data_IF_425818925361
#
_entry.id   IF_425818925361
#
_cell.length_a   1.000
_cell.length_b   1.000
_cell.length_c   1.000
_cell.angle_alpha   90.00
_cell.angle_beta   90.00
_cell.angle_gamma   90.00
#
_symmetry.space_group_name_H-M   'P 1'
#
loop_
_entity.id
_entity.type
_entity.pdbx_description
1 polymer ?
#
# COMPACT_ATOMS: atom_id res chain seq x y z
N UNK A 1 27.66 21.30 64.72
CA UNK A 1 26.69 20.97 64.78
C UNK A 1 26.10 22.33 63.81
N UNK A 2 26.72 23.70 63.65
CA UNK A 2 25.59 24.40 63.31
C UNK A 2 25.87 24.39 61.83
N UNK A 3 27.76 23.92 61.44
CA UNK A 3 27.42 23.68 59.90
C UNK A 3 27.40 22.68 59.39
N UNK A 4 26.77 21.74 59.98
CA UNK A 4 25.62 20.26 59.53
C UNK A 4 24.33 21.13 59.33
N UNK A 5 24.01 21.83 60.14
CA UNK A 5 22.67 22.82 60.00
C UNK A 5 22.59 23.24 58.59
N UNK A 6 23.97 24.40 58.52
CA UNK A 6 23.88 25.21 57.36
C UNK A 6 24.05 24.33 56.02
N UNK A 7 24.43 23.30 55.78
CA UNK A 7 25.25 22.59 54.84
C UNK A 7 23.99 22.12 54.43
N UNK A 8 23.25 21.57 55.10
CA UNK A 8 21.68 20.81 55.23
C UNK A 8 20.37 21.85 54.37
N UNK A 9 20.53 22.92 55.01
CA UNK A 9 20.05 24.08 54.77
C UNK A 9 19.91 24.47 53.16
N UNK A 10 21.17 24.73 52.87
CA UNK A 10 21.29 25.06 51.97
C UNK A 10 20.78 23.80 50.52
N UNK A 11 21.64 22.68 50.78
CA UNK A 11 21.21 21.80 50.02
C UNK A 11 19.77 21.32 49.67
N UNK A 12 18.75 21.40 50.77
CA UNK A 12 16.93 21.82 50.46
C UNK A 12 16.51 22.61 49.99
N UNK A 13 17.52 24.10 49.96
CA UNK A 13 16.95 24.87 49.04
C UNK A 13 17.79 25.10 47.77
N UNK A 14 18.60 24.07 47.42
CA UNK A 14 19.35 24.39 46.02
C UNK A 14 18.04 22.72 45.55
N UNK A 15 17.68 21.72 46.70
CA UNK A 15 17.11 20.55 45.81
C UNK A 15 15.13 21.19 45.03
N UNK A 16 14.93 22.14 46.15
CA UNK A 16 13.94 22.46 45.90
C UNK A 16 13.42 23.75 44.92
N UNK A 17 14.89 24.27 44.68
CA UNK A 17 14.75 25.47 42.93
C UNK A 17 14.53 24.43 41.89
N UNK A 18 15.56 23.38 42.26
CA UNK A 18 15.71 21.95 41.15
C UNK A 18 14.52 21.00 40.53
N UNK A 19 13.92 21.29 41.74
CA UNK A 19 12.43 20.49 41.58
C UNK A 19 11.26 20.95 40.84
N UNK A 20 11.69 22.51 40.95
CA UNK A 20 10.20 23.76 39.95
C UNK A 20 11.40 23.23 38.87
N UNK A 21 12.24 23.20 38.57
CA UNK A 21 12.59 22.76 36.90
C UNK A 21 12.15 21.49 36.30
N UNK A 22 12.64 20.27 37.15
CA UNK A 22 12.02 19.23 37.02
C UNK A 22 10.60 18.88 36.71
N UNK A 23 9.98 19.08 37.55
CA UNK A 23 8.47 18.70 37.03
C UNK A 23 7.88 20.15 35.83
N UNK A 24 8.13 20.88 35.60
CA UNK A 24 7.56 21.42 34.32
C UNK A 24 8.20 20.51 33.02
N UNK A 25 9.63 20.45 33.04
CA UNK A 25 10.34 19.49 32.02
C UNK A 25 9.07 17.81 31.96
N UNK A 26 9.10 17.36 32.97
CA UNK A 26 8.31 15.75 32.92
C UNK A 26 7.02 15.89 32.30
N UNK A 27 6.33 17.72 32.80
CA UNK A 27 4.76 17.60 32.46
C UNK A 27 5.02 17.69 30.82
N UNK A 28 5.82 18.71 30.08
CA UNK A 28 6.16 18.78 28.88
C UNK A 28 6.62 17.94 28.18
N UNK A 29 7.28 16.53 28.66
CA UNK A 29 7.49 15.50 28.10
C UNK A 29 6.40 14.66 27.65
N UNK A 30 5.50 14.38 28.84
CA UNK A 30 4.19 13.78 29.02
C UNK A 30 3.00 14.30 27.94
N UNK A 31 3.10 15.59 27.37
CA UNK A 31 2.35 15.89 27.12
C UNK A 31 2.68 15.82 25.26
N UNK A 32 4.22 15.67 24.92
CA UNK A 32 4.22 15.80 23.86
C UNK A 32 4.21 14.18 23.25
N UNK A 33 4.34 13.45 24.16
CA UNK A 33 4.08 12.01 24.11
C UNK A 33 2.76 11.20 24.12
N UNK A 34 1.78 12.03 24.50
CA UNK A 34 0.19 12.13 24.45
C UNK A 34 -0.20 12.46 23.06
N UNK A 35 0.59 13.90 22.44
CA UNK A 35 0.29 14.45 21.28
C UNK A 35 1.13 13.42 20.18
N UNK A 36 1.68 12.91 20.25
CA UNK A 36 2.83 11.49 19.34
C UNK A 36 2.00 10.97 19.27
N UNK A 37 1.28 9.87 20.03
CA UNK A 37 0.23 8.76 20.56
C UNK A 37 -0.67 8.72 19.67
N UNK A 38 -1.46 9.84 19.80
CA UNK A 38 -2.79 10.60 19.27
C UNK A 38 -2.42 10.88 18.07
N UNK A 39 -1.58 11.18 17.35
CA UNK A 39 -0.90 11.46 15.96
C UNK A 39 -0.87 9.94 15.38
N UNK A 40 0.15 9.26 16.22
CA UNK A 40 0.31 7.86 15.62
C UNK A 40 -0.87 6.72 15.31
N UNK A 41 -2.22 7.27 16.54
CA UNK A 41 -3.12 6.60 16.44
C UNK A 41 -3.87 6.85 15.19
N UNK A 42 -4.36 8.35 14.77
CA UNK A 42 -4.83 9.12 13.61
C UNK A 42 -4.26 8.36 12.51
N UNK A 43 -2.99 8.61 11.88
CA UNK A 43 -2.35 8.79 11.19
C UNK A 43 -2.56 7.01 10.63
N UNK A 44 -2.88 5.98 12.18
CA UNK A 44 -2.64 4.01 11.47
C UNK A 44 -3.92 4.05 11.67
N UNK A 45 -5.15 4.66 11.94
CA UNK A 45 -6.42 4.78 11.18
C UNK A 45 -6.77 5.34 9.75
N UNK A 46 -5.74 6.07 9.48
CA UNK A 46 -6.42 6.35 8.44
C UNK A 46 -5.35 5.61 7.43
N UNK A 47 -4.35 4.99 7.68
CA UNK A 47 -3.54 4.04 6.38
C UNK A 47 -4.76 2.73 6.70
N UNK A 48 -4.74 2.29 7.52
CA UNK A 48 -6.06 1.64 7.96
C UNK A 48 -7.00 1.60 6.79
N UNK A 49 -7.75 2.83 6.49
CA UNK A 49 -8.48 3.05 6.14
C UNK A 49 -8.70 2.77 4.35
N UNK A 50 -6.75 3.49 4.13
CA UNK A 50 -6.92 3.44 2.70
C UNK A 50 -6.32 2.07 1.99
N UNK A 51 -6.08 1.43 3.00
CA UNK A 51 -5.54 0.13 2.47
C UNK A 51 -6.49 -0.50 2.78
N UNK A 52 -7.83 -0.65 3.62
CA UNK A 52 -8.68 -1.19 3.18
C UNK A 52 -10.19 -1.06 1.92
N UNK A 53 -9.96 0.48 1.72
CA UNK A 53 -10.65 1.22 0.28
C UNK A 53 -9.69 0.45 -0.91
N UNK A 54 -8.45 0.31 -0.76
CA UNK A 54 -7.51 -0.45 -1.96
C UNK A 54 -7.85 -2.13 -1.57
N UNK A 55 -8.42 -3.13 -0.92
CA UNK A 55 -8.43 -3.95 -0.48
C UNK A 55 -10.17 -4.45 -1.27
N UNK A 56 -10.67 -3.38 -0.87
CA UNK A 56 -12.31 -3.13 -1.84
C UNK A 56 -12.24 -2.73 -3.11
N UNK A 57 -11.44 -1.75 -3.67
CA UNK A 57 -11.10 -1.33 -5.21
C UNK A 57 -10.06 -3.32 -6.16
N UNK A 58 -9.06 -3.43 -5.14
CA UNK A 58 -8.53 -4.67 -5.44
C UNK A 58 -9.49 -6.03 -5.26
N UNK A 59 -10.52 -5.42 -4.21
CA UNK A 59 -11.39 -7.00 -3.98
C UNK A 59 -11.91 -7.12 -5.95
N UNK A 60 -11.41 -8.12 -5.99
CA UNK A 60 -11.60 -8.84 -7.60
C UNK A 60 -12.95 -8.88 -6.93
N UNK A 61 -14.05 -8.86 -7.75
CA UNK A 61 -14.93 -9.95 -7.71
C UNK A 61 -14.38 -10.65 -8.44
N UNK A 62 -14.16 -11.78 -6.89
CA UNK A 62 -13.60 -13.08 -7.77
C UNK A 62 -12.42 -12.85 -8.10
N UNK A 63 -11.43 -13.00 -7.59
CA UNK A 63 -10.12 -13.83 -7.58
C UNK A 63 -10.51 -15.35 -8.01
N UNK A 64 -11.16 -15.92 -9.38
CA UNK A 64 -11.05 -17.08 -9.65
C UNK A 64 -9.50 -16.67 -10.43
N UNK A 65 -8.53 -17.68 -9.35
CA UNK A 65 -7.59 -18.42 -9.79
C UNK A 65 -7.72 -19.22 -11.01
N UNK A 66 -8.71 -19.43 -11.96
CA UNK A 66 -8.30 -19.91 -12.85
C UNK A 66 -7.33 -19.01 -14.02
N UNK A 67 -6.65 -19.56 -13.88
CA UNK A 67 -5.17 -19.28 -14.91
C UNK A 67 -6.08 -19.11 -16.67
N UNK A 68 -7.38 -18.75 -17.16
CA UNK A 68 -8.21 -19.28 -18.01
C UNK A 68 -8.89 -17.78 -18.24
N UNK A 69 -8.77 -16.96 -19.19
CA UNK A 69 -9.52 -16.34 -20.17
C UNK A 69 -9.24 -14.51 -19.33
N UNK A 70 -8.11 -13.84 -19.91
CA UNK A 70 -8.03 -12.85 -19.97
C UNK A 70 -9.52 -11.75 -20.33
N UNK A 71 -10.13 -10.93 -20.12
CA UNK A 71 -11.43 -10.28 -20.44
C UNK A 71 -10.80 -10.26 -21.93
N UNK A 72 -11.34 -10.96 -23.14
CA UNK A 72 -11.15 -10.86 -24.44
C UNK A 72 -10.69 -9.26 -25.62
N UNK A 73 -9.68 -8.67 -25.45
CA UNK A 73 -9.19 -7.84 -25.88
C UNK A 73 -9.60 -7.84 -27.03
N UNK A 74 -10.31 -6.78 -27.75
CA UNK A 74 -11.07 -6.46 -28.69
C UNK A 74 -9.69 -6.49 -29.93
N UNK A 75 -8.40 -6.63 -29.95
CA UNK A 75 -7.93 -7.22 -30.70
C UNK A 75 -7.90 -9.06 -30.86
N UNK A 76 -8.33 -9.48 -30.01
CA UNK A 76 -8.59 -10.99 -29.91
C UNK A 76 -9.91 -11.18 -30.82
N UNK A 77 -11.23 -10.79 -30.27
CA UNK A 77 -12.08 -10.91 -31.13
C UNK A 77 -11.56 -10.53 -32.50
N UNK A 78 -11.16 -9.85 -32.71
CA UNK A 78 -10.90 -9.74 -34.36
C UNK A 78 -9.74 -10.52 -34.94
N UNK A 79 -8.78 -10.97 -34.31
CA UNK A 79 -7.92 -12.12 -34.85
C UNK A 79 -9.04 -13.26 -35.11
N UNK A 80 -9.39 -13.87 -33.86
CA UNK A 80 -10.58 -14.94 -34.17
C UNK A 80 -11.49 -14.33 -35.31
N UNK A 81 -12.56 -13.32 -35.37
CA UNK A 81 -12.76 -13.45 -36.83
C UNK A 81 -12.26 -13.41 -37.98
N UNK A 82 -11.07 -12.88 -37.87
CA UNK A 82 -10.59 -12.68 -39.50
C UNK A 82 -9.74 -14.45 -39.57
N UNK A 83 -9.93 -15.22 -38.62
CA UNK A 83 -9.18 -16.91 -38.53
C UNK A 83 -10.48 -17.52 -39.48
N UNK A 84 -11.68 -17.18 -38.65
CA UNK A 84 -12.70 -18.10 -38.75
C UNK A 84 -13.33 -17.65 -40.07
N UNK A 85 -13.26 -16.31 -41.01
CA UNK A 85 -12.96 -15.97 -42.32
C UNK A 85 -12.13 -16.89 -43.49
N UNK A 86 -11.26 -17.56 -42.78
CA UNK A 86 -10.58 -17.75 -43.51
C UNK A 86 -8.70 -17.57 -44.05
N UNK A 87 -8.65 -16.30 -43.30
CA UNK A 87 -7.29 -15.75 -43.97
C UNK A 87 -6.14 -16.07 -42.82
N UNK A 88 -5.11 -16.24 -43.81
CA UNK A 88 -4.10 -16.54 -43.28
C UNK A 88 -3.45 -16.22 -42.14
N UNK A 89 -2.30 -16.48 -41.20
CA UNK A 89 -1.72 -15.75 -40.43
C UNK A 89 -0.61 -14.69 -40.86
N UNK A 90 -0.04 -14.84 -41.86
CA UNK A 90 0.35 -13.44 -42.78
C UNK A 90 -0.62 -12.40 -43.03
N UNK A 91 -1.90 -12.71 -43.59
CA UNK A 91 -3.04 -11.82 -43.67
C UNK A 91 -3.36 -10.86 -42.41
N UNK A 92 -3.41 -11.96 -41.28
CA UNK A 92 -4.15 -11.31 -40.07
C UNK A 92 -2.95 -10.73 -39.47
N UNK A 93 -1.88 -10.86 -39.68
CA UNK A 93 -1.00 -9.78 -38.91
C UNK A 93 -0.35 -8.53 -39.51
N UNK A 94 -0.81 -8.20 -40.77
CA UNK A 94 -0.90 -7.70 -41.77
C UNK A 94 -2.20 -6.38 -41.24
N UNK A 95 -3.39 -6.97 -41.16
CA UNK A 95 -4.67 -6.33 -40.48
C UNK A 95 -4.57 -5.86 -39.32
N UNK A 96 -4.04 -6.62 -38.41
CA UNK A 96 -3.94 -6.40 -36.85
C UNK A 96 -2.78 -5.44 -36.47
N UNK A 97 -1.76 -5.57 -37.40
CA UNK A 97 -0.31 -4.73 -36.96
C UNK A 97 0.41 -5.81 -35.99
N UNK A 98 0.38 -7.29 -36.00
CA UNK A 98 0.43 -7.64 -34.87
C UNK A 98 1.58 -8.54 -35.60
N UNK A 99 2.90 -9.12 -34.39
CA UNK A 99 3.88 -9.73 -35.42
C UNK A 99 3.29 -11.43 -35.68
N UNK A 100 3.65 -11.98 -36.75
CA UNK A 100 3.28 -13.03 -37.32
C UNK A 100 2.97 -14.22 -35.98
N UNK A 101 4.09 -14.26 -35.17
CA UNK A 101 4.47 -14.77 -33.99
C UNK A 101 3.25 -14.80 -32.78
N UNK A 102 2.55 -13.68 -32.89
CA UNK A 102 1.66 -13.15 -31.88
C UNK A 102 0.55 -13.66 -32.43
N UNK A 103 0.13 -13.89 -33.52
CA UNK A 103 -1.20 -14.43 -33.99
C UNK A 103 -1.19 -15.37 -33.81
N UNK A 104 0.22 -16.35 -34.06
CA UNK A 104 0.06 -17.56 -34.03
C UNK A 104 -0.59 -17.98 -32.69
N UNK A 105 0.40 -17.79 -31.68
CA UNK A 105 0.00 -17.64 -30.14
C UNK A 105 -1.56 -17.62 -30.53
N UNK A 106 -2.20 -16.43 -30.27
CA UNK A 106 -3.32 -16.72 -30.30
C UNK A 106 -4.79 -17.41 -31.04
N UNK A 107 -4.15 -17.87 -31.85
CA UNK A 107 -4.82 -19.15 -33.10
C UNK A 107 -4.92 -20.22 -32.15
N UNK A 108 -3.81 -20.41 -31.63
CA UNK A 108 -2.93 -21.89 -31.08
C UNK A 108 -3.92 -22.06 -29.66
N UNK A 109 -4.11 -20.78 -28.79
CA UNK A 109 -4.89 -20.83 -27.79
C UNK A 109 -6.46 -20.16 -27.95
N UNK A 110 -6.74 -20.12 -29.18
CA UNK A 110 -8.03 -20.46 -29.68
C UNK A 110 -8.80 -22.12 -29.63
N UNK A 111 -8.12 -22.31 -31.09
CA UNK A 111 -8.08 -23.77 -30.86
C UNK A 111 -8.00 -24.57 -29.86
N UNK A 112 -7.20 -24.66 -28.45
CA UNK A 112 -6.95 -25.80 -27.23
C UNK A 112 -8.32 -24.95 -26.72
N UNK A 113 -8.53 -24.15 -26.57
CA UNK A 113 -10.12 -23.72 -25.94
C UNK A 113 -11.43 -24.63 -26.27
N UNK A 114 -11.44 -24.90 -27.44
CA UNK A 114 -12.64 -26.02 -28.24
C UNK A 114 -12.17 -27.59 -28.02
#
# INVERSE_FOLDING_TARGET
MLTVIITLLIISTLLFISSFFASDRFKSIETQLEQLSLNQMQEAYQLKKKIKILEEELMPEELDFNFTSQPKSPLQSRVEALYENGKSISQISQITQLSAYDVEILINQLIKTR
#
